data_IF_664259083340
#
_entry.id   IF_664259083340
#
_cell.length_a   1.000
_cell.length_b   1.000
_cell.length_c   1.000
_cell.angle_alpha   90.00
_cell.angle_beta   90.00
_cell.angle_gamma   90.00
#
_symmetry.space_group_name_H-M   'P 1'
#
loop_
_entity.id
_entity.type
_entity.pdbx_description
1 polymer ?
#
# COMPACT_ATOMS: atom_id res chain seq x y z
N UNK A 1 8.31 -7.25 0.08
CA UNK A 1 8.34 -7.44 -1.47
C UNK A 1 8.22 -8.93 -1.79
N UNK A 2 7.11 -9.56 -2.83
CA UNK A 2 7.05 -10.48 -3.29
C UNK A 2 6.35 -10.46 -4.43
N UNK A 3 6.72 -11.80 -5.36
CA UNK A 3 6.03 -11.69 -6.65
C UNK A 3 5.02 -12.81 -6.72
N UNK A 4 3.44 -12.81 -6.80
CA UNK A 4 3.05 -14.30 -7.08
C UNK A 4 3.21 -14.83 -8.88
N UNK A 5 3.47 -15.45 -9.39
CA UNK A 5 2.81 -15.56 -10.54
C UNK A 5 2.52 -16.37 -10.87
N UNK A 6 0.75 -15.82 -11.45
CA UNK A 6 -0.53 -16.46 -11.43
C UNK A 6 0.01 -18.22 -13.23
N UNK A 7 -1.04 -18.78 -12.35
CA UNK A 7 -1.00 -20.22 -13.71
C UNK A 7 -1.39 -19.30 -15.10
N UNK A 8 -2.47 -18.12 -15.48
CA UNK A 8 -3.19 -17.87 -16.60
C UNK A 8 -2.89 -16.48 -15.96
N UNK A 9 -2.99 -15.45 -17.21
CA UNK A 9 -3.39 -14.10 -17.12
C UNK A 9 -4.76 -13.94 -16.41
N UNK A 10 -4.85 -12.77 -15.69
CA UNK A 10 -6.46 -12.35 -15.14
C UNK A 10 -6.77 -11.43 -16.30
N UNK A 11 -8.19 -11.67 -16.44
CA UNK A 11 -9.36 -10.97 -16.88
C UNK A 11 -9.18 -9.31 -16.96
N UNK A 12 -8.11 -8.61 -16.50
CA UNK A 12 -8.22 -7.41 -15.37
C UNK A 12 -6.60 -6.66 -15.78
N UNK A 13 -6.95 -5.46 -15.95
CA UNK A 13 -5.75 -4.64 -16.53
C UNK A 13 -5.44 -4.61 -14.89
N UNK A 14 -3.86 -4.88 -15.09
CA UNK A 14 -2.61 -4.32 -14.14
C UNK A 14 -2.83 -3.27 -13.74
N UNK A 15 -2.59 -2.55 -12.76
CA UNK A 15 -2.50 -0.93 -12.00
C UNK A 15 -0.74 -0.50 -12.74
N UNK A 16 -0.34 0.31 -12.61
CA UNK A 16 0.75 0.60 -13.27
C UNK A 16 1.81 1.19 -11.96
N UNK A 17 3.14 0.50 -12.42
CA UNK A 17 4.49 0.63 -11.66
C UNK A 17 4.96 2.31 -11.55
N UNK A 18 5.32 2.97 -10.93
CA UNK A 18 5.87 4.56 -10.79
C UNK A 18 7.19 4.33 -11.46
N UNK A 19 7.70 5.29 -12.08
CA UNK A 19 9.13 5.69 -12.54
C UNK A 19 10.08 5.07 -11.07
N UNK A 20 11.52 5.12 -11.23
CA UNK A 20 12.48 5.19 -10.21
C UNK A 20 12.06 6.48 -9.13
N UNK A 21 12.22 6.36 -8.10
CA UNK A 21 12.05 7.77 -7.26
C UNK A 21 11.14 8.58 -7.65
N UNK A 22 9.63 8.24 -8.43
CA UNK A 22 9.16 9.06 -8.27
C UNK A 22 8.26 9.56 -6.83
N UNK A 23 8.12 8.58 -6.06
CA UNK A 23 7.84 8.80 -4.71
C UNK A 23 8.53 10.15 -3.97
N UNK A 24 9.62 10.53 -4.51
CA UNK A 24 10.31 11.65 -3.93
C UNK A 24 9.78 12.90 -4.11
N UNK A 25 8.70 13.11 -5.34
CA UNK A 25 8.47 13.93 -6.28
C UNK A 25 6.75 14.12 -4.93
N UNK A 26 5.99 13.59 -4.27
CA UNK A 26 5.30 13.76 -3.37
C UNK A 26 5.23 14.41 -2.46
N UNK A 27 4.01 15.50 -2.37
CA UNK A 27 3.71 16.71 -1.49
C UNK A 27 3.37 15.75 -0.08
N UNK A 28 3.65 16.47 0.87
CA UNK A 28 3.32 16.08 2.20
C UNK A 28 1.76 15.91 2.34
N UNK A 29 0.62 15.30 2.79
CA UNK A 29 -0.36 15.24 3.18
C UNK A 29 -1.40 15.25 1.42
N UNK A 30 -0.15 14.64 0.29
CA UNK A 30 -0.80 14.13 -0.72
C UNK A 30 -1.52 12.84 -0.82
N UNK A 31 -2.97 12.93 -0.98
CA UNK A 31 -4.01 11.61 -0.73
C UNK A 31 -3.51 10.39 -1.34
N UNK A 32 -3.09 9.37 -0.54
CA UNK A 32 -2.55 8.33 -0.78
C UNK A 32 -4.04 7.17 -0.88
N UNK A 33 -4.54 6.59 -2.02
CA UNK A 33 -5.71 5.36 -1.70
C UNK A 33 -4.79 3.89 -1.41
N UNK A 34 -5.65 3.53 -0.39
CA UNK A 34 -5.07 2.14 -0.01
C UNK A 34 -6.57 1.52 -0.41
N UNK A 35 -6.10 0.32 -1.35
CA UNK A 35 -7.22 -1.22 -0.92
C UNK A 35 -7.26 -2.31 -0.55
N UNK A 36 -8.37 -2.60 0.28
CA UNK A 36 -7.63 -3.81 0.93
C UNK A 36 -9.11 -4.60 1.68
N UNK A 37 -9.10 -5.58 2.06
CA UNK A 37 -9.98 -6.72 2.82
C UNK A 37 -9.24 -7.01 4.45
N UNK A 38 -8.46 -6.15 4.94
CA UNK A 38 -8.07 -6.07 6.06
C UNK A 38 -9.46 -5.81 7.16
N UNK A 39 -9.12 -6.16 8.50
CA UNK A 39 -9.48 -5.64 9.73
C UNK A 39 -10.56 -4.08 9.41
N UNK A 40 -11.87 -3.99 9.52
CA UNK A 40 -12.59 -3.10 9.79
C UNK A 40 -12.46 -2.65 10.56
N UNK A 41 -12.58 -2.46 11.76
CA UNK A 41 -12.72 -1.79 12.97
C UNK A 41 -11.98 -2.40 14.35
N UNK A 42 -12.55 -1.53 15.28
CA UNK A 42 -12.64 -2.39 16.63
C UNK A 42 -13.95 -2.28 17.31
N UNK A 43 -14.12 -3.84 18.06
CA UNK A 43 -15.41 -3.35 18.54
C UNK A 43 -14.85 -2.88 20.36
N UNK A 44 -16.61 -2.63 20.51
CA UNK A 44 -16.22 -2.21 21.91
C UNK A 44 -15.38 -3.24 23.10
N UNK A 45 -15.44 -4.49 22.69
CA UNK A 45 -14.62 -5.18 23.36
C UNK A 45 -12.89 -4.93 23.06
N UNK A 46 -12.65 -3.96 22.56
CA UNK A 46 -11.21 -3.93 21.96
C UNK A 46 -10.72 -5.33 21.07
N UNK A 47 -11.85 -6.12 20.43
CA UNK A 47 -11.18 -7.51 19.50
C UNK A 47 -11.04 -6.55 17.97
N UNK A 48 -10.36 -7.43 17.46
CA UNK A 48 -10.69 -6.81 15.68
C UNK A 48 -11.97 -7.40 15.02
N UNK A 49 -12.45 -6.33 14.33
CA UNK A 49 -13.24 -7.23 13.76
C UNK A 49 -12.92 -7.14 12.35
N UNK A 50 -13.33 -8.70 11.67
CA UNK A 50 -13.39 -9.01 10.10
C UNK A 50 -14.56 -9.31 9.59
N UNK A 51 -14.70 -8.46 8.48
CA UNK A 51 -16.37 -8.80 7.57
C UNK A 51 -15.68 -9.50 6.19
N UNK A 52 -14.51 -9.27 6.03
CA UNK A 52 -14.54 -9.60 4.51
C UNK A 52 -15.02 -9.02 3.28
N UNK A 53 -15.49 -7.81 3.47
CA UNK A 53 -15.72 -7.14 2.93
C UNK A 53 -14.30 -6.36 2.08
N UNK A 54 -14.12 -5.51 0.67
CA UNK A 54 -13.16 -4.41 -0.12
C UNK A 54 -13.36 -3.23 0.63
N UNK A 55 -12.65 -2.71 1.11
CA UNK A 55 -12.51 -1.46 1.22
C UNK A 55 -11.47 -0.92 0.43
N UNK A 56 -11.78 0.99 0.67
CA UNK A 56 -11.31 1.84 0.21
C UNK A 56 -10.90 2.88 1.28
N UNK A 57 -9.84 3.24 1.60
CA UNK A 57 -9.16 4.16 2.15
C UNK A 57 -8.30 5.34 1.50
N UNK A 58 -9.01 6.44 2.01
CA UNK A 58 -7.41 7.77 1.25
C UNK A 58 -7.23 7.89 2.98
N UNK A 59 -5.78 8.41 2.57
CA UNK A 59 -4.92 8.29 4.03
C UNK A 59 -3.91 9.38 3.69
N UNK A 60 -3.78 10.48 4.40
CA UNK A 60 -2.79 11.62 3.88
C UNK A 60 -0.70 11.11 4.55
N UNK A 61 -0.23 11.26 3.21
CA UNK A 61 1.30 11.22 2.82
C UNK A 61 1.43 12.44 4.42
N UNK A 62 2.74 11.54 5.39
CA UNK A 62 3.25 11.67 5.85
C UNK A 62 4.65 11.62 5.94
N UNK A 63 5.37 11.16 5.24
CA UNK A 63 6.84 10.80 5.09
C UNK A 63 6.92 9.94 3.91
N UNK A 64 8.05 10.48 3.16
CA UNK A 64 8.68 9.02 1.81
C UNK A 64 10.08 8.91 2.58
N UNK A 65 10.79 8.20 2.92
CA UNK A 65 12.22 7.55 2.90
C UNK A 65 12.85 6.96 2.10
N UNK A 66 13.98 6.40 2.08
CA UNK A 66 14.64 5.74 1.31
C UNK A 66 14.04 4.63 0.00
N UNK A 67 13.38 3.83 1.54
CA UNK A 67 12.48 2.25 1.07
C UNK A 67 11.17 2.70 1.56
N UNK A 68 10.47 3.60 2.39
CA UNK A 68 9.26 3.45 3.00
C UNK A 68 8.63 4.75 2.53
N UNK A 69 7.11 4.66 2.52
CA UNK A 69 6.37 5.41 2.10
C UNK A 69 5.05 5.49 3.62
N UNK A 70 5.33 6.45 4.24
CA UNK A 70 4.18 6.50 5.53
C UNK A 70 3.22 7.44 5.44
N UNK A 71 2.14 6.69 5.96
CA UNK A 71 0.68 7.41 5.54
C UNK A 71 -0.32 7.76 7.27
N UNK A 72 -0.74 8.58 7.28
CA UNK A 72 -1.59 8.43 8.40
C UNK A 72 -2.90 7.42 8.59
N UNK A 73 -2.95 6.60 9.32
CA UNK A 73 -4.63 5.85 9.75
C UNK A 73 -5.60 6.54 10.06
N UNK A 74 -5.26 7.63 11.05
CA UNK A 74 -5.80 8.34 12.26
C UNK A 74 -7.55 7.87 11.52
N UNK A 75 -7.83 8.42 10.19
CA UNK A 75 -9.17 8.76 10.11
C UNK A 75 -9.54 7.47 9.00
N UNK A 76 -8.52 6.98 8.29
CA UNK A 76 -8.74 5.83 7.60
C UNK A 76 -7.37 5.33 7.17
N UNK A 77 -7.53 4.30 6.80
CA UNK A 77 -6.06 3.20 6.55
C UNK A 77 -6.02 1.57 6.42
N UNK A 78 -4.88 1.41 5.96
CA UNK A 78 -4.66 -0.14 5.84
C UNK A 78 -4.69 -0.36 7.19
N UNK A 79 -5.18 -1.66 7.67
CA UNK A 79 -5.02 -2.30 9.03
C UNK A 79 -4.55 -3.73 8.89
N UNK A 80 -4.47 -4.52 9.83
CA UNK A 80 -4.16 -5.99 10.19
C UNK A 80 -4.84 -6.36 8.89
N UNK A 81 -4.07 -7.65 8.10
CA UNK A 81 -4.67 -8.40 6.98
C UNK A 81 -4.72 -7.70 5.84
N UNK A 82 -3.87 -5.94 5.37
CA UNK A 82 -3.71 -5.52 4.47
C UNK A 82 -2.59 -5.65 3.93
N UNK A 83 -1.77 -5.74 4.78
CA UNK A 83 -0.28 -6.35 4.54
C UNK A 83 -0.06 -7.00 2.61
N UNK A 84 0.85 -6.17 2.16
CA UNK A 84 1.13 -6.84 0.65
C UNK A 84 0.10 -5.59 -0.09
N UNK A 85 -1.03 -5.27 0.44
CA UNK A 85 -1.93 -4.21 -0.21
C UNK A 85 -1.60 -2.79 -0.66
N UNK A 86 -1.65 -2.83 -1.84
CA UNK A 86 -1.20 -1.52 -2.56
C UNK A 86 -1.89 0.28 -1.98
N UNK A 87 -0.68 0.68 -1.64
CA UNK A 87 -0.71 2.44 -1.99
C UNK A 87 -0.62 3.16 -3.32
N UNK A 88 -1.77 3.60 -3.53
CA UNK A 88 -2.05 4.18 -4.91
C UNK A 88 -2.06 5.56 -4.94
N UNK A 89 -1.69 6.36 -6.14
CA UNK A 89 -2.43 7.72 -6.37
C UNK A 89 -2.45 7.29 -7.82
N UNK A 90 -3.85 7.61 -7.92
CA UNK A 90 -4.73 7.22 -9.23
C UNK A 90 -4.30 5.87 -9.29
N UNK A 91 -4.42 5.36 -10.69
CA UNK A 91 -3.85 3.63 -10.72
C UNK A 91 -2.32 3.35 -10.90
N UNK A 92 -1.33 4.34 -9.80
CA UNK A 92 -0.08 3.51 -9.74
C UNK A 92 0.43 3.63 -8.07
N UNK A 93 0.69 2.38 -8.37
CA UNK A 93 1.52 1.39 -6.73
C UNK A 93 2.70 2.15 -6.54
N UNK A 94 2.60 2.86 -5.52
CA UNK A 94 3.58 3.68 -4.58
C UNK A 94 4.67 2.99 -3.64
N UNK A 95 3.25 2.03 -3.22
CA UNK A 95 4.16 1.18 -2.45
C UNK A 95 3.09 0.31 -1.68
N UNK A 96 3.45 -0.98 -1.36
CA UNK A 96 3.09 -1.90 -0.73
C UNK A 96 3.26 -2.11 0.88
N UNK A 97 1.82 -2.62 1.74
CA UNK A 97 1.70 -1.98 3.22
C UNK A 97 2.29 -2.96 3.72
N UNK A 98 3.12 -2.43 4.58
CA UNK A 98 4.37 -3.42 5.29
C UNK A 98 3.93 -3.42 6.93
N UNK A 99 3.97 -2.53 7.31
CA UNK A 99 3.89 -2.28 9.07
C UNK A 99 3.15 -1.28 8.79
N UNK A 100 2.59 -0.66 10.43
CA UNK A 100 1.79 0.52 11.02
C UNK A 100 1.64 0.24 12.22
N UNK A 101 1.11 0.98 12.86
CA UNK A 101 0.51 1.28 14.24
C UNK A 101 -0.81 0.03 14.51
N UNK A 102 -0.21 -0.65 16.14
CA UNK A 102 -0.91 -2.18 16.31
C UNK A 102 -2.37 -1.80 16.35
N UNK A 103 -2.83 -0.91 16.54
CA UNK A 103 -4.40 -0.36 16.73
C UNK A 103 -4.49 0.15 15.22
N UNK A 104 -3.92 -0.07 14.22
CA UNK A 104 -4.50 0.77 12.90
C UNK A 104 -5.12 2.41 13.27
N UNK A 105 -4.88 3.34 14.08
CA UNK A 105 -5.15 4.24 14.74
C UNK A 105 -3.95 5.58 14.29
N UNK A 106 -2.57 5.16 14.02
CA UNK A 106 -2.02 6.20 13.60
C UNK A 106 -0.99 6.30 12.57
N UNK A 107 -0.31 5.25 11.91
CA UNK A 107 0.62 5.14 10.70
C UNK A 107 0.38 3.92 10.00
N UNK A 108 0.58 3.80 9.04
CA UNK A 108 1.08 2.67 8.18
C UNK A 108 2.14 2.91 7.13
N UNK A 109 3.28 1.83 6.86
CA UNK A 109 4.52 2.10 6.44
C UNK A 109 3.96 1.01 5.34
N UNK A 110 4.65 1.62 4.10
CA UNK A 110 4.24 1.10 2.84
C UNK A 110 5.72 1.08 2.30
N UNK A 111 6.07 -0.35 1.92
CA UNK A 111 7.60 -0.59 1.02
C UNK A 111 7.27 0.17 -0.47
N UNK A 112 8.23 1.21 -0.74
CA UNK A 112 8.37 1.61 -2.11
C UNK A 112 8.94 1.08 -3.33
N UNK A 113 7.82 0.46 -4.19
CA UNK A 113 7.79 -0.41 -5.16
C UNK A 113 8.86 0.45 -6.13
N UNK A 114 9.61 1.79 -6.10
CA UNK A 114 10.35 2.63 -7.29
C UNK A 114 11.73 2.91 -6.90
N UNK A 115 11.80 2.10 -5.60
CA UNK A 115 13.35 2.21 -5.10
C UNK A 115 14.21 1.61 -6.13
N UNK A 116 15.41 1.41 -5.95
CA UNK A 116 16.63 0.80 -6.86
C UNK A 116 16.33 -0.94 -6.61
N UNK A 117 16.61 -1.08 -5.37
CA UNK A 117 16.13 -2.51 -4.63
C UNK A 117 14.85 -3.35 -5.03
N UNK A 118 14.36 -2.34 -4.89
CA UNK A 118 12.71 -2.81 -5.70
C UNK A 118 12.05 -3.05 -6.84
N UNK A 119 12.83 -2.57 -7.60
CA UNK A 119 12.94 -2.40 -9.22
C UNK A 119 13.65 -3.52 -9.39
N UNK A 120 14.93 -3.41 -8.92
CA UNK A 120 15.66 -4.65 -9.40
C UNK A 120 15.39 -6.48 -9.17
N UNK A 121 14.56 -6.09 -7.82
CA UNK A 121 14.09 -7.29 -7.77
C UNK A 121 12.73 -7.42 -8.69
N UNK A 122 11.93 -6.62 -9.11
CA UNK A 122 10.91 -6.41 -9.89
C UNK A 122 11.32 -6.75 -11.21
N UNK A 123 12.33 -6.44 -11.87
CA UNK A 123 12.48 -6.33 -13.39
C UNK A 123 12.64 -7.50 -13.85
N UNK A 124 12.78 -9.14 -13.13
CA UNK A 124 13.05 -10.23 -13.35
C UNK A 124 11.42 -10.66 -13.69
N UNK A 125 10.49 -9.95 -13.07
CA UNK A 125 9.08 -10.58 -13.39
C UNK A 125 7.91 -10.03 -13.77
N UNK A 126 8.11 -8.56 -13.95
CA UNK A 126 7.24 -7.58 -15.05
C UNK A 126 7.92 -6.64 -15.56
N UNK A 127 7.45 -5.37 -16.27
CA UNK A 127 8.01 -4.91 -17.73
C UNK A 127 8.09 -3.11 -16.62
N UNK A 128 9.22 -2.61 -16.29
CA UNK A 128 9.24 -1.38 -15.50
C UNK A 128 9.20 -0.33 -16.28
N UNK A 129 8.47 0.42 -16.03
CA UNK A 129 8.63 2.02 -16.61
C UNK A 129 9.98 2.84 -16.33
#
# INVERSE_FOLDING_TARGET
LAVVVLDRPAPVAPAALPKEGAVDGLAKRSPVTSVGYGYSSRAADGSFVYDGRRRRAESPLQKASKLSLTISTREAGPCLGDSGGPQLVGDTVLSLTSAGSKDCSGTADGYRVDSAPARAFLAAFVRLP
#
